data_IF_737668821285
#
_entry.id   IF_737668821285
#
_cell.length_a   1.000
_cell.length_b   1.000
_cell.length_c   1.000
_cell.angle_alpha   90.00
_cell.angle_beta   90.00
_cell.angle_gamma   90.00
#
_symmetry.space_group_name_H-M   'P 1'
#
loop_
_entity.id
_entity.type
_entity.pdbx_description
1 polymer ?
#
# COMPACT_ATOMS: atom_id res chain seq x y z
N UNK A 1 19.76 -20.11 -5.33
CA UNK A 1 20.17 -20.26 -3.93
C UNK A 1 18.50 -20.56 -2.82
N UNK A 2 18.55 -21.39 -1.54
CA UNK A 2 18.21 -21.69 -1.13
C UNK A 2 18.56 -20.80 0.55
N UNK A 3 18.00 -21.12 1.50
CA UNK A 3 18.01 -20.69 2.79
C UNK A 3 19.03 -20.82 3.11
N UNK A 4 19.80 -21.90 2.83
CA UNK A 4 20.55 -22.22 4.36
C UNK A 4 21.86 -21.33 3.72
N UNK A 5 21.54 -21.38 2.38
CA UNK A 5 23.16 -20.53 1.35
C UNK A 5 23.28 -19.02 1.83
N UNK A 6 21.71 -18.33 2.04
CA UNK A 6 21.25 -17.48 1.91
C UNK A 6 21.58 -16.94 3.49
N UNK A 7 22.06 -17.77 4.70
CA UNK A 7 22.22 -17.67 6.06
C UNK A 7 23.96 -17.35 5.74
N UNK A 8 24.34 -18.15 5.03
CA UNK A 8 25.81 -18.68 4.78
C UNK A 8 26.82 -17.55 4.59
N UNK A 9 26.21 -17.03 3.03
CA UNK A 9 26.68 -15.41 2.80
C UNK A 9 26.35 -14.19 3.61
N UNK A 10 24.86 -14.12 4.73
CA UNK A 10 24.59 -13.04 5.14
C UNK A 10 25.88 -13.31 6.25
N UNK A 11 26.32 -14.14 7.14
CA UNK A 11 27.09 -14.13 7.77
C UNK A 11 28.58 -14.09 7.81
N UNK A 12 28.76 -13.91 5.88
CA UNK A 12 30.34 -13.70 5.89
C UNK A 12 30.11 -12.02 5.11
N UNK A 13 28.95 -11.67 4.80
CA UNK A 13 28.60 -10.53 4.76
C UNK A 13 28.86 -9.34 6.02
N UNK A 14 28.09 -10.15 6.98
CA UNK A 14 28.49 -9.10 8.31
C UNK A 14 29.99 -9.25 8.60
N UNK A 15 30.74 -10.02 8.57
CA UNK A 15 32.34 -10.35 8.55
C UNK A 15 32.99 -9.96 7.79
N UNK A 16 32.48 -9.43 6.52
CA UNK A 16 32.87 -8.63 5.64
C UNK A 16 32.59 -6.67 6.32
N UNK A 17 31.87 -6.60 7.10
CA UNK A 17 31.66 -4.90 7.88
C UNK A 17 30.16 -4.58 7.20
N UNK A 18 28.91 -4.74 7.02
CA UNK A 18 28.33 -4.89 6.47
C UNK A 18 27.21 -4.50 7.73
N UNK A 19 27.15 -3.13 7.42
CA UNK A 19 26.29 -2.55 9.10
C UNK A 19 24.60 -2.82 9.18
N UNK A 20 23.70 -3.38 8.10
CA UNK A 20 22.52 -4.05 7.99
C UNK A 20 22.18 -4.80 6.36
N UNK A 21 21.70 -5.91 6.52
CA UNK A 21 21.43 -6.57 5.60
C UNK A 21 19.60 -6.65 5.35
N UNK A 22 19.19 -6.49 3.74
CA UNK A 22 18.04 -6.05 3.10
C UNK A 22 17.73 -7.10 2.76
N UNK A 23 16.51 -8.05 3.01
CA UNK A 23 16.45 -9.45 2.57
C UNK A 23 14.80 -9.36 1.71
N UNK A 24 15.34 -9.59 0.30
CA UNK A 24 14.16 -10.02 -0.88
C UNK A 24 14.44 -11.06 -1.70
N UNK A 25 13.58 -11.63 -1.99
CA UNK A 25 13.23 -12.18 -2.88
C UNK A 25 12.94 -12.39 -3.87
N UNK A 26 14.04 -12.87 -5.21
CA UNK A 26 13.53 -12.71 -6.40
C UNK A 26 14.77 -12.95 -7.76
N UNK A 27 14.94 -13.86 -8.53
CA UNK A 27 15.44 -13.72 -9.56
C UNK A 27 15.16 -14.09 -11.14
N UNK A 28 15.91 -13.62 -12.13
CA UNK A 28 15.11 -13.10 -13.37
C UNK A 28 14.28 -14.38 -13.92
N UNK A 29 14.61 -15.68 -13.39
CA UNK A 29 13.22 -17.04 -13.74
C UNK A 29 12.31 -16.47 -12.91
N UNK A 30 12.32 -15.94 -12.00
CA UNK A 30 10.99 -15.53 -10.95
C UNK A 30 10.51 -13.92 -10.62
N UNK A 31 10.32 -13.37 -11.69
CA UNK A 31 10.51 -12.12 -11.96
C UNK A 31 8.40 -11.52 -11.44
N UNK A 32 7.88 -12.74 -11.18
CA UNK A 32 6.33 -12.12 -10.25
C UNK A 32 6.56 -11.91 -8.93
N UNK A 33 7.68 -12.87 -8.31
CA UNK A 33 7.86 -13.20 -6.71
C UNK A 33 8.77 -10.95 -6.21
N UNK A 34 9.65 -10.57 -7.73
CA UNK A 34 10.07 -9.50 -7.14
C UNK A 34 9.61 -8.42 -6.80
N UNK A 35 8.05 -7.92 -7.50
CA UNK A 35 6.72 -7.17 -6.83
C UNK A 35 5.38 -7.82 -6.85
N UNK A 36 5.28 -9.21 -5.62
CA UNK A 36 4.56 -9.71 -5.45
C UNK A 36 2.99 -9.33 -5.71
N UNK A 37 2.30 -9.72 -6.33
CA UNK A 37 0.46 -9.10 -6.52
C UNK A 37 -0.49 -9.55 -5.81
N UNK A 38 -1.52 -9.35 -5.66
CA UNK A 38 -2.75 -9.78 -5.01
C UNK A 38 -2.66 -11.13 -5.19
N UNK A 39 -1.57 -11.92 -6.17
CA UNK A 39 -1.96 -13.54 -5.78
C UNK A 39 -0.90 -14.28 -5.11
N UNK A 40 0.10 -13.49 -4.38
CA UNK A 40 1.31 -13.63 -3.53
C UNK A 40 0.55 -12.65 -1.76
N UNK A 41 0.82 -13.57 -0.59
CA UNK A 41 0.04 -13.64 0.44
C UNK A 41 0.80 -12.13 1.02
N UNK A 42 0.33 -11.14 1.69
CA UNK A 42 0.81 -10.23 2.58
C UNK A 42 2.24 -10.79 3.17
N UNK A 43 3.01 -9.88 3.30
CA UNK A 43 4.73 -10.18 3.96
C UNK A 43 5.32 -11.37 3.67
N UNK A 44 4.84 -11.73 2.41
CA UNK A 44 5.53 -13.15 1.63
C UNK A 44 7.32 -13.09 1.74
N UNK A 45 7.71 -12.18 2.26
CA UNK A 45 9.12 -12.43 2.26
C UNK A 45 9.98 -12.11 4.01
N UNK A 46 8.88 -11.86 4.54
CA UNK A 46 8.85 -12.05 6.09
C UNK A 46 9.56 -13.29 6.58
N UNK A 47 9.46 -13.94 6.42
CA UNK A 47 10.01 -15.38 7.38
C UNK A 47 11.47 -15.84 6.80
N UNK A 48 11.68 -15.47 5.18
CA UNK A 48 13.38 -14.91 5.33
C UNK A 48 14.09 -14.24 5.93
N UNK A 49 13.59 -13.16 5.88
CA UNK A 49 13.81 -11.82 6.82
C UNK A 49 14.00 -12.33 8.07
N UNK A 50 13.21 -12.98 9.09
CA UNK A 50 13.06 -14.07 10.06
C UNK A 50 14.16 -14.63 10.39
N UNK A 51 14.99 -15.50 9.13
CA UNK A 51 15.50 -16.64 9.46
C UNK A 51 16.77 -16.23 9.31
N UNK A 52 17.39 -15.37 8.66
CA UNK A 52 18.77 -14.25 8.52
C UNK A 52 18.59 -13.87 9.77
N UNK A 53 17.67 -13.33 10.32
CA UNK A 53 17.91 -12.64 11.63
C UNK A 53 18.24 -13.53 12.81
N UNK A 54 18.04 -14.72 12.64
CA UNK A 54 18.79 -15.71 13.32
C UNK A 54 19.99 -16.29 13.66
N UNK A 55 20.38 -15.77 12.55
CA UNK A 55 22.03 -15.74 12.42
C UNK A 55 22.94 -14.67 11.78
N UNK A 56 22.52 -13.31 12.14
CA UNK A 56 23.39 -12.73 12.37
C UNK A 56 23.24 -11.40 13.28
N UNK A 57 23.88 -10.50 13.52
CA UNK A 57 24.08 -9.54 14.93
C UNK A 57 23.29 -8.31 14.28
N UNK A 58 23.64 -8.04 12.93
CA UNK A 58 23.28 -6.47 12.26
C UNK A 58 21.67 -6.52 11.68
N UNK A 59 21.17 -5.53 12.18
CA UNK A 59 19.80 -5.37 11.61
C UNK A 59 18.96 -5.84 9.99
N UNK A 60 17.85 -6.65 10.09
CA UNK A 60 17.62 -6.93 8.52
C UNK A 60 16.30 -6.22 8.87
N UNK A 61 16.39 -5.75 7.92
CA UNK A 61 15.04 -5.18 6.48
C UNK A 61 14.37 -6.27 5.89
N UNK A 62 13.19 -6.55 6.26
CA UNK A 62 11.91 -7.38 5.18
C UNK A 62 11.33 -6.12 4.41
N UNK A 63 10.81 -6.74 2.89
CA UNK A 63 10.17 -6.20 2.13
C UNK A 63 9.02 -7.20 1.61
N UNK A 64 8.28 -6.92 0.64
CA UNK A 64 7.39 -7.75 -0.26
C UNK A 64 5.75 -7.92 0.68
N UNK A 65 4.62 -7.05 0.00
CA UNK A 65 3.41 -6.67 0.30
C UNK A 65 3.55 -6.60 2.06
N UNK A 66 3.96 -5.94 2.65
CA UNK A 66 3.91 -5.63 4.05
C UNK A 66 3.00 -4.09 3.93
N UNK A 67 1.86 -5.02 4.57
CA UNK A 67 0.80 -3.54 5.36
C UNK A 67 0.41 -3.69 6.96
N UNK A 68 1.20 -4.77 7.13
CA UNK A 68 1.39 -4.33 8.61
C UNK A 68 2.28 -4.44 9.21
N UNK A 69 2.87 -4.53 10.66
CA UNK A 69 4.14 -4.21 11.31
C UNK A 69 3.90 -6.05 11.71
N UNK A 70 5.19 -6.60 11.16
CA UNK A 70 4.83 -8.09 11.26
C UNK A 70 5.68 -8.53 12.95
N UNK A 71 6.89 -7.71 13.62
CA UNK A 71 7.87 -7.89 14.26
C UNK A 71 8.81 -8.90 13.95
N UNK A 72 8.65 -9.69 12.84
CA UNK A 72 9.86 -10.53 12.43
C UNK A 72 10.90 -10.32 11.77
N UNK A 73 11.18 -9.08 11.76
CA UNK A 73 12.36 -8.11 10.95
C UNK A 73 12.76 -6.91 11.87
N UNK A 74 14.06 -6.08 11.70
CA UNK A 74 14.03 -4.78 12.62
C UNK A 74 13.49 -4.06 12.03
N UNK A 75 13.77 -3.87 10.67
CA UNK A 75 13.25 -3.14 9.78
C UNK A 75 12.48 -3.29 8.67
N UNK A 76 11.39 -1.98 7.76
CA UNK A 76 10.56 -2.46 6.66
C UNK A 76 11.04 -1.88 5.74
N UNK A 77 11.43 -2.23 4.61
CA UNK A 77 11.47 -1.72 3.54
C UNK A 77 9.90 -1.54 2.26
N UNK A 78 9.64 -0.36 2.42
CA UNK A 78 8.16 0.19 2.00
C UNK A 78 8.41 0.61 0.69
N UNK A 79 7.54 -0.02 -0.55
CA UNK A 79 7.39 0.88 -1.91
C UNK A 79 6.13 0.97 -2.37
N UNK A 80 5.71 0.11 -2.54
CA UNK A 80 3.79 0.10 -3.01
C UNK A 80 3.20 0.98 -1.64
N UNK A 81 3.39 0.50 -0.63
CA UNK A 81 2.75 1.01 0.50
C UNK A 81 2.83 2.47 0.98
N UNK A 82 4.63 2.87 0.34
CA UNK A 82 4.47 4.47 0.57
C UNK A 82 4.07 5.03 -1.21
N UNK A 83 3.73 4.42 -2.02
CA UNK A 83 3.10 4.80 -3.23
C UNK A 83 1.43 5.16 -2.98
N UNK A 84 1.20 4.27 -2.11
CA UNK A 84 -0.54 4.00 -1.55
C UNK A 84 -1.01 5.23 -0.68
N UNK A 85 0.36 5.23 0.46
CA UNK A 85 0.29 6.28 1.18
C UNK A 85 1.25 6.88 1.71
N UNK A 86 1.96 7.93 1.22
CA UNK A 86 3.17 8.72 1.56
C UNK A 86 3.17 9.02 3.48
N UNK A 87 2.23 8.82 3.92
CA UNK A 87 1.81 9.44 5.26
C UNK A 87 1.91 8.34 6.27
N UNK A 88 1.69 6.51 5.70
CA UNK A 88 1.61 5.72 6.52
C UNK A 88 2.95 5.77 7.75
N UNK A 89 4.16 5.90 7.62
CA UNK A 89 4.84 5.78 8.77
C UNK A 89 4.78 6.75 9.94
N UNK A 90 3.94 8.36 9.40
CA UNK A 90 3.39 9.01 10.22
C UNK A 90 2.12 8.58 10.68
N UNK A 91 1.06 7.78 10.49
CA UNK A 91 -0.14 7.32 10.69
C UNK A 91 0.39 5.91 11.83
N UNK A 92 0.94 5.24 11.20
CA UNK A 92 1.51 4.27 12.03
C UNK A 92 2.23 4.59 13.50
N UNK A 93 3.31 5.45 13.51
CA UNK A 93 3.36 6.60 15.02
C UNK A 93 2.49 7.14 15.80
N UNK A 94 1.31 8.18 14.76
CA UNK A 94 0.36 8.21 15.61
C UNK A 94 -0.51 7.42 16.03
N UNK A 95 -0.70 6.09 15.86
CA UNK A 95 -1.63 5.27 16.20
C UNK A 95 -3.07 5.38 14.97
N UNK A 96 -2.91 6.15 14.54
CA UNK A 96 -4.02 6.37 13.44
C UNK A 96 -4.14 5.40 12.22
N UNK A 97 -4.15 4.12 12.59
CA UNK A 97 -3.72 3.06 11.36
C UNK A 97 -5.16 3.00 10.69
N UNK A 98 -6.25 2.95 10.99
CA UNK A 98 -7.62 2.93 9.89
C UNK A 98 -7.65 3.94 8.87
N UNK A 99 -7.11 5.54 9.06
CA UNK A 99 -6.52 5.86 8.14
C UNK A 99 -5.51 5.77 7.08
N UNK A 100 -5.19 4.54 7.48
CA UNK A 100 -4.03 4.04 6.38
C UNK A 100 -4.73 3.85 4.96
N UNK A 101 -4.07 4.30 3.96
CA UNK A 101 -4.83 3.97 2.31
C UNK A 101 -3.74 2.48 2.31
N UNK A 102 -4.05 1.16 2.06
CA UNK A 102 -3.63 0.21 2.22
C UNK A 102 -3.29 -0.21 0.21
N UNK A 103 -2.02 -0.72 0.66
CA UNK A 103 -1.63 -0.69 -1.12
C UNK A 103 -2.67 -2.61 -1.26
N UNK A 104 -3.28 -2.47 -2.25
CA UNK A 104 -4.39 -3.69 -2.88
C UNK A 104 -3.30 -4.81 -3.60
N UNK A 105 -1.95 -4.42 -3.71
CA UNK A 105 -1.22 -5.19 -5.00
C UNK A 105 -1.71 -5.72 -6.02
N UNK A 106 -2.77 -4.42 -6.73
CA UNK A 106 -2.91 -4.82 -8.05
C UNK A 106 -1.80 -4.29 -8.90
N UNK A 107 -0.82 -4.18 -9.03
CA UNK A 107 0.41 -3.79 -9.86
C UNK A 107 0.19 -3.12 -11.32
N UNK A 108 -1.21 -2.52 -11.24
CA UNK A 108 -1.65 -2.03 -12.55
C UNK A 108 -0.86 -0.43 -12.61
N UNK A 109 -0.98 0.63 -12.00
CA UNK A 109 -0.76 1.70 -11.60
C UNK A 109 0.99 2.21 -11.76
N UNK A 110 1.40 1.88 -10.43
CA UNK A 110 2.62 1.19 -10.39
C UNK A 110 3.66 0.35 -11.36
N UNK A 111 3.27 -1.08 -11.20
CA UNK A 111 4.62 -1.83 -11.72
C UNK A 111 3.94 -1.37 -13.59
N UNK A 112 2.63 -1.78 -13.48
CA UNK A 112 2.43 -1.79 -15.41
C UNK A 112 2.24 -0.89 -16.25
N UNK A 113 2.39 0.56 -15.36
CA UNK A 113 3.01 2.27 -16.07
C UNK A 113 4.17 2.01 -15.80
N UNK A 114 5.02 1.71 -14.90
CA UNK A 114 6.96 1.60 -14.78
C UNK A 114 7.25 0.49 -16.63
N UNK A 115 6.43 -0.44 -16.32
CA UNK A 115 7.10 -1.19 -17.50
C UNK A 115 6.53 -0.61 -19.20
N UNK A 116 5.67 0.37 -18.83
CA UNK A 116 5.12 0.83 -20.16
C UNK A 116 5.58 2.17 -20.34
N UNK A 117 7.33 2.54 -19.49
CA UNK A 117 7.81 3.88 -19.58
C UNK A 117 6.83 5.16 -19.64
N UNK A 118 5.48 4.81 -18.51
CA UNK A 118 4.99 5.49 -18.28
C UNK A 118 5.10 6.19 -17.04
N UNK A 119 4.38 7.69 -16.20
CA UNK A 119 3.92 8.20 -15.03
C UNK A 119 3.51 7.24 -13.95
N UNK A 120 4.28 6.96 -13.13
CA UNK A 120 3.94 6.00 -12.34
C UNK A 120 1.98 6.66 -11.51
N UNK A 121 1.47 5.50 -11.42
CA UNK A 121 0.07 6.25 -10.96
C UNK A 121 -0.46 4.86 -9.69
N UNK A 122 -0.83 5.62 -9.06
CA UNK A 122 -1.78 4.32 -8.10
C UNK A 122 -3.49 4.12 -8.46
N UNK A 123 -3.87 3.03 -8.17
CA UNK A 123 -5.55 2.67 -8.32
C UNK A 123 -6.19 3.18 -7.22
N UNK A 124 -5.78 3.24 -6.03
CA UNK A 124 -6.44 3.72 -4.72
C UNK A 124 -5.85 4.91 -4.10
N UNK A 125 -4.70 5.48 -5.17
CA UNK A 125 -4.11 7.00 -4.32
C UNK A 125 -4.21 7.39 -5.54
N UNK A 126 -4.95 8.53 -5.78
CA UNK A 126 -5.65 9.20 -7.04
C UNK A 126 -4.14 10.48 -7.58
N UNK A 127 -3.62 10.72 -6.23
CA UNK A 127 -2.48 11.49 -6.04
C UNK A 127 -0.98 11.44 -6.83
N UNK A 128 -1.17 9.58 -6.27
CA UNK A 128 0.30 9.40 -6.85
C UNK A 128 1.02 9.85 -8.10
N UNK A 129 1.79 10.21 -8.58
CA UNK A 129 2.69 10.59 -9.53
C UNK A 129 2.15 12.16 -10.04
N UNK A 130 1.11 12.35 -9.02
CA UNK A 130 0.77 14.25 -9.27
C UNK A 130 1.30 15.46 -8.19
N UNK A 131 2.08 14.65 -7.33
CA UNK A 131 2.15 15.29 -5.87
C UNK A 131 2.96 16.83 -5.84
N UNK A 132 3.45 17.13 -7.46
CA UNK A 132 4.12 18.49 -7.20
C UNK A 132 3.11 19.37 -7.63
N UNK A 133 1.45 19.28 -8.55
CA UNK A 133 1.03 19.95 -9.32
C UNK A 133 -0.79 19.69 -8.09
N UNK A 134 -0.72 18.50 -7.75
CA UNK A 134 -1.71 18.02 -7.00
C UNK A 134 -1.42 17.37 -5.56
N UNK A 135 -2.87 18.14 -4.18
CA UNK A 135 -2.20 17.76 -3.02
C UNK A 135 -3.82 17.81 -2.40
N UNK A 136 -4.06 16.20 -1.51
CA UNK A 136 -5.11 16.12 -0.86
C UNK A 136 -5.67 17.55 0.37
N UNK A 137 -4.62 18.53 0.47
CA UNK A 137 -3.82 19.47 1.21
C UNK A 137 -4.68 20.63 0.60
N UNK A 138 -5.03 20.86 -0.58
CA UNK A 138 -4.73 22.21 -1.47
C UNK A 138 -6.68 22.20 -1.45
N UNK A 139 -6.72 22.91 -0.27
CA UNK A 139 -8.25 24.14 -0.04
C UNK A 139 -8.40 24.52 -1.23
N UNK A 140 -10.14 24.41 -1.30
CA UNK A 140 -10.83 25.37 -2.44
C UNK A 140 -10.30 26.78 -1.98
N UNK A 141 -10.64 27.57 -3.09
CA UNK A 141 -10.72 29.31 -3.04
C UNK A 141 -11.80 29.70 -2.71
N UNK A 142 -12.96 28.78 -2.99
CA UNK A 142 -14.50 29.06 -2.76
C UNK A 142 -15.58 27.35 -2.10
N UNK A 143 -15.88 27.27 -1.23
CA UNK A 143 -16.36 26.75 -0.60
C UNK A 143 -18.14 26.49 -1.70
N UNK A 144 -18.32 25.03 -1.81
CA UNK A 144 -19.39 24.90 -2.35
C UNK A 144 -20.00 23.87 -1.72
N UNK A 145 -21.62 23.71 -2.16
CA UNK A 145 -22.32 22.31 -1.68
C UNK A 145 -22.14 21.51 -2.64
N UNK A 146 -21.97 19.92 -2.69
CA UNK A 146 -21.28 19.04 -3.83
C UNK A 146 -22.20 17.96 -3.93
N UNK A 147 -23.23 17.47 -4.53
CA UNK A 147 -24.08 16.30 -4.18
C UNK A 147 -23.19 15.50 -5.79
N UNK A 148 -22.90 14.39 -5.17
CA UNK A 148 -22.42 13.35 -5.35
C UNK A 148 -23.06 12.04 -5.50
N UNK A 149 -23.43 11.21 -6.62
CA UNK A 149 -24.52 10.42 -7.00
C UNK A 149 -23.87 9.41 -7.42
N UNK A 150 -24.25 8.09 -6.39
CA UNK A 150 -23.59 6.60 -6.37
C UNK A 150 -22.14 6.90 -5.25
N UNK A 151 -22.44 6.04 -4.61
CA UNK A 151 -21.53 5.86 -3.41
C UNK A 151 -20.44 4.16 -4.27
N UNK A 152 -20.58 4.30 -5.55
CA UNK A 152 -19.18 3.30 -5.61
C UNK A 152 -17.93 3.90 -5.49
N UNK A 153 -16.78 3.44 -5.78
CA UNK A 153 -15.07 3.95 -5.66
C UNK A 153 -14.81 5.22 -5.92
N UNK A 154 -15.19 5.30 -7.27
CA UNK A 154 -15.43 6.56 -7.70
C UNK A 154 -15.72 7.69 -6.93
N UNK A 155 -17.24 7.35 -6.85
CA UNK A 155 -18.01 8.45 -5.86
C UNK A 155 -17.38 8.52 -4.81
N UNK A 156 -17.22 7.80 -3.79
CA UNK A 156 -16.61 7.86 -2.78
C UNK A 156 -15.39 8.80 -2.52
N UNK A 157 -14.45 8.68 -3.51
CA UNK A 157 -13.17 9.20 -3.37
C UNK A 157 -13.23 10.49 -3.97
N UNK A 158 -14.26 11.22 -4.52
CA UNK A 158 -15.03 12.26 -5.10
C UNK A 158 -15.36 12.75 -3.85
N UNK A 159 -16.29 12.18 -2.90
CA UNK A 159 -16.86 12.83 -1.90
C UNK A 159 -15.57 13.10 -1.08
N UNK A 160 -14.61 12.00 -0.62
CA UNK A 160 -13.67 12.41 0.23
C UNK A 160 -12.56 13.39 -0.66
N UNK A 161 -12.37 13.69 -1.77
CA UNK A 161 -11.21 14.28 -1.99
C UNK A 161 -12.14 16.24 -1.70
N UNK A 162 -13.54 16.32 -2.25
CA UNK A 162 -14.18 17.31 -1.98
C UNK A 162 -14.65 17.83 -0.62
N UNK A 163 -14.91 16.83 0.65
CA UNK A 163 -14.56 17.35 1.44
C UNK A 163 -13.41 17.91 2.38
N UNK A 164 -12.10 16.91 1.73
CA UNK A 164 -10.76 17.55 2.20
C UNK A 164 -10.30 18.70 1.51
N UNK A 165 -10.86 19.27 0.44
CA UNK A 165 -10.51 20.60 0.02
C UNK A 165 -11.56 21.63 0.63
N UNK A 166 -12.68 21.09 1.79
CA UNK A 166 -13.46 22.32 2.34
C UNK A 166 -14.42 22.57 1.96
N UNK A 167 -15.29 21.68 0.69
CA UNK A 167 -16.43 21.78 0.21
C UNK A 167 -17.38 21.04 1.26
N UNK A 168 -18.83 21.76 1.21
CA UNK A 168 -19.69 20.83 1.82
C UNK A 168 -20.10 19.89 1.08
N UNK A 169 -20.48 18.25 1.58
CA UNK A 169 -20.61 16.99 0.46
C UNK A 169 -21.64 15.92 0.97
N UNK A 170 -22.82 15.71 0.20
CA UNK A 170 -23.57 15.07 0.29
C UNK A 170 -23.20 13.83 -1.05
N UNK A 171 -23.45 12.97 -0.30
CA UNK A 171 -23.18 11.75 -0.81
C UNK A 171 -24.22 10.98 -1.01
N UNK A 172 -24.77 10.49 -2.01
CA UNK A 172 -26.37 9.71 -1.95
C UNK A 172 -25.60 8.46 -2.72
N UNK A 173 -26.30 7.18 -2.29
CA UNK A 173 -26.48 6.13 -2.82
C UNK A 173 -27.82 5.42 -2.34
N UNK A 174 -28.01 4.61 -3.70
CA UNK A 174 -29.29 4.06 -3.48
C UNK A 174 -29.37 2.52 -3.09
N UNK A 175 -28.32 2.07 -2.39
CA UNK A 175 -28.28 0.33 -2.17
C UNK A 175 -27.68 0.79 -0.43
N UNK A 176 -28.25 0.45 0.10
CA UNK A 176 -27.84 0.73 1.84
C UNK A 176 -25.91 -0.21 2.17
N UNK A 177 -25.50 0.18 0.81
CA UNK A 177 -23.71 -0.34 1.36
C UNK A 177 -23.01 0.77 -0.21
N UNK A 178 -21.43 1.18 0.69
CA UNK A 178 -21.16 2.05 -0.49
C UNK A 178 -19.93 0.80 -0.78
N UNK A 179 -19.50 1.29 -1.73
CA UNK A 179 -18.32 0.36 -2.48
C UNK A 179 -18.71 -0.22 -4.29
N UNK A 180 -20.08 -0.23 -4.07
CA UNK A 180 -20.43 -0.28 -5.77
C UNK A 180 -20.12 -2.11 -6.39
N UNK A 181 -19.81 -2.00 -7.55
CA UNK A 181 -18.90 -3.06 -8.10
C UNK A 181 -18.00 -4.27 -7.65
N UNK A 182 -17.15 -3.09 -6.94
CA UNK A 182 -15.97 -3.36 -6.28
C UNK A 182 -16.01 -4.36 -4.90
N UNK A 183 -17.36 -4.11 -4.23
CA UNK A 183 -17.79 -5.78 -3.76
C UNK A 183 -17.27 -6.56 -4.11
N UNK A 184 -17.55 -7.10 -5.67
CA UNK A 184 -18.24 -8.20 -6.41
C UNK A 184 -16.37 -8.48 -6.93
N UNK A 185 -15.91 -7.67 -7.40
CA UNK A 185 -14.40 -7.38 -7.36
C UNK A 185 -13.62 -7.88 -6.62
N UNK A 186 -13.56 -7.68 -5.35
CA UNK A 186 -12.95 -8.23 -3.91
C UNK A 186 -13.60 -9.48 -3.56
N UNK A 187 -14.61 -10.12 -3.97
CA UNK A 187 -14.72 -11.47 -3.77
C UNK A 187 -13.80 -12.64 -4.00
N UNK A 188 -13.09 -13.24 -4.68
CA UNK A 188 -12.26 -14.20 -5.03
C UNK A 188 -10.77 -13.88 -3.77
N UNK A 189 -10.66 -15.09 -3.50
CA UNK A 189 -9.89 -15.56 -2.27
C UNK A 189 -8.38 -14.29 -2.01
N UNK A 190 -7.55 -14.15 -3.69
CA UNK A 190 -6.34 -13.79 -3.67
C UNK A 190 -7.02 -11.88 -3.73
N UNK A 191 -7.54 -12.00 -3.60
CA UNK A 191 -8.03 -10.39 -3.57
C UNK A 191 -9.16 -9.73 -2.69
N UNK A 192 -8.96 -10.39 -1.45
CA UNK A 192 -8.97 -9.76 0.05
C UNK A 192 -8.77 -8.82 0.45
N UNK A 193 -7.13 -7.88 -0.20
CA UNK A 193 -7.17 -6.46 0.16
C UNK A 193 -7.82 -5.51 -0.43
N UNK A 194 -8.73 -5.86 -1.56
CA UNK A 194 -9.40 -5.19 -2.12
C UNK A 194 -10.87 -4.82 -1.69
N UNK A 195 -11.08 -5.53 -0.60
CA UNK A 195 -11.93 -4.76 0.93
C UNK A 195 -11.79 -4.28 1.37
N UNK A 196 -10.18 -3.92 1.65
CA UNK A 196 -9.85 -2.96 2.70
C UNK A 196 -10.02 -1.43 1.97
N UNK A 197 -9.77 -1.38 1.05
CA UNK A 197 -10.04 0.09 0.31
C UNK A 197 -11.87 0.59 0.62
N UNK A 198 -12.58 -0.37 0.40
CA UNK A 198 -13.86 0.02 0.79
C UNK A 198 -14.08 0.07 2.02
N UNK A 199 -13.26 -0.36 3.27
CA UNK A 199 -13.46 -0.03 4.61
C UNK A 199 -12.80 1.61 4.59
N UNK A 200 -11.58 1.84 4.13
CA UNK A 200 -10.88 3.02 4.40
C UNK A 200 -11.52 3.65 3.78
N UNK A 201 -12.51 3.86 2.32
CA UNK A 201 -13.11 4.97 2.01
C UNK A 201 -14.60 5.15 3.27
N UNK A 202 -15.29 4.31 3.88
CA UNK A 202 -16.37 4.75 4.94
C UNK A 202 -15.78 5.22 5.65
N UNK A 203 -14.49 5.08 6.14
CA UNK A 203 -13.83 5.67 7.21
C UNK A 203 -13.52 6.74 7.25
N UNK A 204 -13.10 7.40 6.14
CA UNK A 204 -12.61 8.45 5.72
C UNK A 204 -13.73 9.16 5.06
N UNK A 205 -15.51 9.24 4.95
CA UNK A 205 -16.72 9.79 4.66
C UNK A 205 -16.95 9.94 6.37
N UNK A 206 -16.99 9.12 7.15
CA UNK A 206 -17.22 9.22 8.38
C UNK A 206 -16.48 10.44 9.41
N UNK A 207 -15.14 10.68 8.84
CA UNK A 207 -14.37 11.34 9.60
C UNK A 207 -14.36 12.77 9.06
N UNK A 208 -15.21 13.08 7.95
CA UNK A 208 -14.83 14.08 7.20
C UNK A 208 -15.92 15.19 7.13
#
# INVERSE_FOLDING_TARGET
MNVEQAKAICRLVEQAGADAINCSQSGPATFYNTVPSFYVPNGAFVELANEIRKVVGIPVATVGRINSLSGKADLVAMGRASVADPDLPLKLQSGDTQSILTCIGCCQGCLGSTLKKKTLTCLVNPFAGKETTHSPKDKAGHVRKIVVAGGGISGCEAAIVAAMRGHQVILAEREGKLGGQWIAAGMPCSKADFSSFVSWQKHMLERL
#
